data_IF_501636908619
#
_entry.id   IF_501636908619
#
_cell.length_a   1.000
_cell.length_b   1.000
_cell.length_c   1.000
_cell.angle_alpha   90.00
_cell.angle_beta   90.00
_cell.angle_gamma   90.00
#
_symmetry.space_group_name_H-M   'P 1'
#
loop_
_entity.id
_entity.type
_entity.pdbx_description
1 polymer ?
#
# COMPACT_ATOMS: atom_id res chain seq x y z
N UNK A 1 -19.23 50.75 -66.17
CA UNK A 1 -17.88 50.20 -66.44
C UNK A 1 -17.48 49.09 -65.17
N UNK A 2 -17.83 47.80 -65.13
CA UNK A 2 -16.53 47.07 -65.46
C UNK A 2 -15.85 46.84 -64.15
N UNK A 3 -15.88 46.02 -63.11
CA UNK A 3 -14.51 45.01 -62.48
C UNK A 3 -13.71 45.73 -61.49
N UNK A 4 -13.98 45.57 -60.51
CA UNK A 4 -12.92 44.56 -59.84
C UNK A 4 -13.62 44.08 -58.49
N UNK A 5 -13.47 42.56 -58.35
CA UNK A 5 -13.75 41.79 -57.02
C UNK A 5 -12.20 41.86 -56.57
N UNK A 6 -12.34 41.69 -55.73
CA UNK A 6 -10.65 41.77 -54.62
C UNK A 6 -11.09 41.41 -53.06
N UNK A 7 -11.55 40.01 -52.57
CA UNK A 7 -11.70 39.25 -51.31
C UNK A 7 -10.08 39.72 -51.20
N UNK A 8 -9.80 40.53 -50.23
CA UNK A 8 -8.20 40.28 -49.17
C UNK A 8 -8.91 39.91 -47.67
N UNK A 9 -8.65 38.45 -47.67
CA UNK A 9 -8.31 37.74 -46.36
C UNK A 9 -7.03 38.25 -46.11
N UNK A 10 -7.03 38.69 -45.16
CA UNK A 10 -5.56 39.20 -44.57
C UNK A 10 -5.49 40.08 -43.24
N UNK A 11 -5.10 38.52 -42.60
CA UNK A 11 -4.32 38.72 -41.32
C UNK A 11 -5.35 39.07 -40.26
N UNK A 12 -5.48 38.36 -39.18
CA UNK A 12 -5.94 38.20 -37.92
C UNK A 12 -5.08 38.33 -37.22
N UNK A 13 -3.94 39.75 -37.07
CA UNK A 13 -3.62 40.03 -36.06
C UNK A 13 -3.61 40.44 -34.83
N UNK A 14 -3.56 39.44 -34.17
CA UNK A 14 -3.68 39.16 -32.49
C UNK A 14 -2.88 40.03 -31.92
N UNK A 15 -3.61 41.18 -31.60
CA UNK A 15 -2.72 42.50 -30.35
C UNK A 15 -2.47 41.61 -29.18
N UNK A 16 -1.06 41.26 -29.21
CA UNK A 16 -0.40 40.17 -28.22
C UNK A 16 -0.67 41.21 -26.85
N UNK A 17 -1.84 41.41 -26.05
CA UNK A 17 -1.42 41.30 -24.90
C UNK A 17 -0.72 40.85 -23.99
N UNK A 18 0.85 42.27 -23.74
CA UNK A 18 1.61 41.86 -23.39
C UNK A 18 1.18 41.53 -21.69
N UNK A 19 0.93 40.22 -21.43
CA UNK A 19 1.40 40.01 -20.49
C UNK A 19 2.65 39.52 -19.79
N UNK A 20 2.95 40.27 -19.13
CA UNK A 20 4.44 40.01 -18.43
C UNK A 20 4.93 38.87 -18.23
N UNK A 21 5.60 38.19 -18.97
CA UNK A 21 6.47 36.73 -18.56
C UNK A 21 7.19 37.05 -17.35
N UNK A 22 5.97 36.83 -16.31
CA UNK A 22 7.23 36.97 -15.29
C UNK A 22 7.02 35.11 -14.79
N UNK A 23 8.33 34.25 -15.76
CA UNK A 23 8.44 33.15 -16.00
C UNK A 23 8.56 32.54 -14.44
N UNK A 24 7.59 31.63 -13.76
CA UNK A 24 7.68 31.03 -12.67
C UNK A 24 6.43 30.06 -13.07
N UNK A 25 6.30 29.57 -14.23
CA UNK A 25 5.51 28.18 -14.11
C UNK A 25 6.97 27.05 -13.89
N UNK A 26 6.94 27.11 -12.61
CA UNK A 26 8.00 25.92 -12.06
C UNK A 26 7.64 24.58 -12.81
N UNK A 27 8.00 24.55 -14.05
CA UNK A 27 7.93 22.89 -14.34
C UNK A 27 8.71 21.61 -13.97
N UNK A 28 8.80 22.19 -12.77
CA UNK A 28 9.25 20.95 -11.10
C UNK A 28 8.44 20.40 -10.33
N UNK A 29 6.98 21.23 -10.61
CA UNK A 29 6.08 20.87 -9.81
C UNK A 29 5.74 19.29 -10.37
N UNK A 30 6.14 19.00 -11.44
CA UNK A 30 5.16 17.87 -11.81
C UNK A 30 6.46 16.63 -12.62
N UNK A 31 7.59 17.09 -11.66
CA UNK A 31 8.82 16.32 -11.96
C UNK A 31 9.43 15.61 -10.90
N UNK A 32 8.96 14.00 -11.28
CA UNK A 32 9.54 13.04 -10.33
C UNK A 32 10.50 13.14 -9.78
N UNK A 33 11.10 13.57 -8.61
CA UNK A 33 12.68 13.91 -8.57
C UNK A 33 13.15 12.66 -8.77
N UNK A 34 15.15 12.74 -8.98
CA UNK A 34 15.51 12.03 -9.77
C UNK A 34 15.64 11.13 -8.35
N UNK A 35 15.43 9.23 -8.65
CA UNK A 35 15.84 8.21 -7.84
C UNK A 35 17.21 8.33 -7.23
N UNK A 36 17.27 9.01 -6.44
CA UNK A 36 18.47 8.89 -5.79
C UNK A 36 18.47 7.52 -4.29
N UNK A 37 19.97 7.56 -4.86
CA UNK A 37 20.41 6.10 -4.27
C UNK A 37 19.81 5.53 -2.73
N UNK A 38 18.96 4.14 -2.88
CA UNK A 38 17.80 4.40 -1.63
C UNK A 38 18.34 3.61 -0.88
N UNK A 39 18.56 4.64 0.56
CA UNK A 39 18.41 4.28 2.09
C UNK A 39 17.13 4.13 2.95
N UNK A 40 16.10 4.76 1.86
CA UNK A 40 15.15 5.19 2.36
C UNK A 40 13.80 4.86 1.60
N UNK A 41 14.25 3.87 0.57
CA UNK A 41 12.83 3.75 -0.36
C UNK A 41 11.44 2.85 0.40
N UNK A 42 11.82 2.43 1.18
CA UNK A 42 10.76 1.16 1.82
C UNK A 42 9.82 2.38 2.40
N UNK A 43 10.00 3.25 2.97
CA UNK A 43 8.92 4.77 3.65
C UNK A 43 8.50 5.30 2.86
N UNK A 44 9.06 5.70 1.63
CA UNK A 44 7.97 6.16 0.46
C UNK A 44 7.72 5.26 -0.52
N UNK A 45 7.62 4.18 -0.11
CA UNK A 45 6.62 3.44 -1.04
C UNK A 45 5.87 3.05 -0.43
N UNK A 46 5.85 3.28 1.17
CA UNK A 46 4.51 3.06 1.81
C UNK A 46 3.98 4.58 1.60
N UNK A 47 4.32 5.41 1.78
CA UNK A 47 3.92 6.65 1.96
C UNK A 47 2.52 7.02 0.40
N UNK A 48 3.57 6.32 -0.63
CA UNK A 48 3.09 6.38 -1.99
C UNK A 48 2.01 5.00 -1.94
N UNK A 49 1.84 4.22 -1.04
CA UNK A 49 0.79 3.43 -1.32
C UNK A 49 -0.15 3.92 -0.32
N UNK A 50 0.14 4.51 1.02
CA UNK A 50 -0.84 5.71 1.52
C UNK A 50 -1.98 6.58 0.81
N UNK A 51 -0.98 7.54 0.02
CA UNK A 51 -1.71 8.22 -0.68
C UNK A 51 -2.67 7.55 -2.04
N UNK A 52 -2.22 6.36 -2.38
CA UNK A 52 -3.20 5.34 -3.25
C UNK A 52 -4.65 4.99 -2.92
N UNK A 53 -4.39 4.76 -1.79
CA UNK A 53 -5.58 4.25 -0.70
C UNK A 53 -6.42 5.61 -0.71
N UNK A 54 -6.03 6.84 -0.21
CA UNK A 54 -6.61 8.04 0.33
C UNK A 54 -7.33 8.35 -1.24
N UNK A 55 -6.45 8.12 -2.81
CA UNK A 55 -7.54 8.40 -3.97
C UNK A 55 -8.61 7.47 -3.80
N UNK A 56 -8.33 6.21 -3.64
CA UNK A 56 -9.26 5.30 -3.63
C UNK A 56 -11.05 5.83 -2.10
N UNK A 57 -10.45 6.91 -1.22
CA UNK A 57 -11.45 6.70 -0.15
C UNK A 57 -12.15 8.05 -1.18
N UNK A 58 -11.22 8.94 -1.59
CA UNK A 58 -11.77 10.75 -2.27
C UNK A 58 -12.73 9.72 -3.42
N UNK A 59 -12.28 8.99 -4.32
CA UNK A 59 -13.39 8.79 -5.18
C UNK A 59 -14.30 7.93 -5.07
N UNK A 60 -14.19 7.37 -4.07
CA UNK A 60 -15.91 6.98 -2.94
C UNK A 60 -16.53 8.27 -2.25
N UNK A 61 -15.74 9.34 -1.86
CA UNK A 61 -16.78 10.37 -1.45
C UNK A 61 -17.59 10.91 -2.55
N UNK A 62 -16.53 10.74 -3.79
CA UNK A 62 -17.34 11.87 -5.04
C UNK A 62 -17.87 11.20 -5.92
N UNK A 63 -17.79 9.82 -6.15
CA UNK A 63 -18.61 8.71 -7.06
C UNK A 63 -17.81 9.13 -8.09
N UNK A 64 -16.18 9.65 -8.13
CA UNK A 64 -14.95 9.01 -8.82
C UNK A 64 -14.45 7.77 -9.04
N UNK A 65 -15.04 6.70 -10.34
CA UNK A 65 -15.01 5.93 -10.51
C UNK A 65 -13.61 5.68 -10.91
N UNK A 66 -13.36 6.28 -11.45
CA UNK A 66 -12.04 6.59 -12.10
C UNK A 66 -10.88 6.70 -11.44
N UNK A 67 -10.84 7.72 -10.30
CA UNK A 67 -9.79 7.76 -9.11
C UNK A 67 -10.14 6.66 -8.58
N UNK A 68 -10.91 5.96 -7.68
CA UNK A 68 -11.05 4.56 -7.52
C UNK A 68 -10.29 2.99 -7.98
N UNK A 69 -10.42 3.43 -9.60
CA UNK A 69 -9.19 2.48 -10.54
C UNK A 69 -8.13 2.66 -10.33
N UNK A 70 -7.65 4.33 -10.36
CA UNK A 70 -6.44 4.91 -10.16
C UNK A 70 -5.57 3.84 -8.94
N UNK A 71 -6.18 4.69 -7.80
CA UNK A 71 -5.85 4.43 -7.01
C UNK A 71 -5.22 2.81 -6.17
N UNK A 72 -6.28 1.92 -7.10
CA UNK A 72 -6.14 0.31 -6.61
C UNK A 72 -5.08 0.11 -7.63
N UNK A 73 -5.12 0.23 -8.93
CA UNK A 73 -3.87 0.19 -9.88
C UNK A 73 -2.32 0.31 -9.11
N UNK A 74 -2.56 2.06 -8.83
CA UNK A 74 -1.23 2.10 -8.17
C UNK A 74 -0.44 1.34 -6.97
N UNK A 75 -1.67 1.13 -6.33
CA UNK A 75 -1.36 0.20 -4.61
C UNK A 75 -1.35 -1.33 -5.14
N UNK A 76 -1.52 -1.77 -6.19
CA UNK A 76 -1.04 -3.43 -6.72
C UNK A 76 0.05 -3.01 -7.39
N UNK A 77 0.61 -2.22 -8.01
CA UNK A 77 1.75 -1.83 -8.64
C UNK A 77 2.86 -1.67 -7.88
N UNK A 78 2.68 -0.89 -6.38
CA UNK A 78 3.65 -0.71 -5.92
C UNK A 78 4.48 -2.10 -5.09
N UNK A 79 2.98 -3.11 -4.66
CA UNK A 79 3.50 -3.77 -3.52
C UNK A 79 4.23 -4.86 -4.95
N UNK A 80 4.26 -4.71 -5.97
CA UNK A 80 4.99 -5.60 -7.02
C UNK A 80 6.34 -5.08 -7.18
N UNK A 81 6.66 -3.97 -7.03
CA UNK A 81 8.06 -3.57 -7.18
C UNK A 81 9.07 -4.09 -6.71
N UNK A 82 10.54 -3.86 -7.29
CA UNK A 82 11.76 -4.48 -7.22
C UNK A 82 12.04 -4.60 -5.11
N UNK A 83 11.94 -2.93 -4.69
CA UNK A 83 12.46 -2.43 -4.07
C UNK A 83 11.87 -2.53 -2.93
N UNK A 84 10.52 -3.24 -2.93
CA UNK A 84 9.16 -3.49 -2.06
C UNK A 84 10.14 -4.31 -0.78
N UNK A 85 10.15 -3.68 0.78
CA UNK A 85 10.76 -4.74 1.40
C UNK A 85 9.76 -5.84 1.63
N UNK A 86 10.11 -7.44 1.53
CA UNK A 86 9.73 -8.25 1.18
C UNK A 86 10.54 -9.22 2.28
N UNK A 87 9.69 -9.75 3.17
CA UNK A 87 9.98 -11.12 4.11
C UNK A 87 9.45 -12.48 3.36
N UNK A 88 10.17 -12.91 3.76
CA UNK A 88 10.17 -14.40 3.49
C UNK A 88 9.92 -15.23 4.26
N UNK A 89 8.45 -14.49 4.73
CA UNK A 89 7.69 -15.88 5.40
C UNK A 89 6.35 -16.04 4.77
N UNK A 90 5.46 -17.26 5.04
CA UNK A 90 4.44 -17.10 4.40
C UNK A 90 3.47 -16.29 5.23
N UNK A 91 3.40 -16.17 6.23
CA UNK A 91 2.43 -15.02 6.40
C UNK A 91 2.48 -13.56 6.03
N UNK A 92 3.31 -13.34 5.79
CA UNK A 92 4.01 -11.79 4.84
C UNK A 92 3.63 -11.94 3.63
N UNK A 93 3.82 -13.12 3.19
CA UNK A 93 3.01 -13.66 1.50
C UNK A 93 1.61 -13.63 1.27
N UNK A 94 0.93 -14.48 2.45
CA UNK A 94 -0.34 -14.21 2.72
C UNK A 94 -1.18 -12.72 2.86
N UNK A 95 -0.52 -11.92 3.29
CA UNK A 95 -1.37 -10.66 3.44
C UNK A 95 -0.94 -9.77 1.96
N UNK A 96 0.28 -10.12 1.23
CA UNK A 96 0.89 -9.27 0.29
C UNK A 96 0.02 -10.08 -0.80
N UNK A 97 -0.41 -11.19 -1.24
CA UNK A 97 -1.34 -12.21 -2.26
C UNK A 97 -2.76 -11.14 -1.90
N UNK A 98 -3.54 -11.32 -0.37
CA UNK A 98 -4.98 -11.01 -0.26
C UNK A 98 -4.88 -9.63 -0.38
N UNK A 99 -3.46 -8.26 -0.33
CA UNK A 99 -3.71 -7.30 -0.51
C UNK A 99 -3.93 -6.75 -2.33
N UNK A 100 -3.31 -7.76 -2.84
CA UNK A 100 -2.85 -7.82 -4.51
C UNK A 100 -4.35 -7.77 -4.94
N UNK A 101 -5.05 -9.05 -4.16
CA UNK A 101 -6.62 -9.86 -4.71
C UNK A 101 -7.79 -8.65 -4.60
N UNK A 102 -7.63 -7.76 -2.97
CA UNK A 102 -8.28 -6.42 -3.21
C UNK A 102 -7.99 -5.45 -4.07
N UNK A 103 -6.84 -5.84 -4.31
CA UNK A 103 -7.03 -4.52 -5.49
C UNK A 103 -7.37 -4.48 -6.89
N UNK A 104 -7.60 -5.63 -7.61
CA UNK A 104 -7.99 -5.78 -8.27
C UNK A 104 -9.08 -6.11 -8.42
N UNK A 105 -9.66 -6.52 -6.90
CA UNK A 105 -11.82 -6.37 -6.92
C UNK A 105 -11.80 -4.54 -6.64
N UNK A 106 -11.23 -4.18 -6.16
CA UNK A 106 -11.63 -2.49 -6.05
C UNK A 106 -11.53 -1.98 -7.82
N UNK A 107 -10.83 -2.43 -8.23
CA UNK A 107 -10.31 -1.89 -10.11
C UNK A 107 -11.00 -2.62 -11.19
N UNK A 108 -12.35 -3.93 -10.40
CA UNK A 108 -13.38 -4.48 -11.26
C UNK A 108 -14.52 -3.93 -10.81
N UNK A 109 -14.44 -3.49 -9.40
CA UNK A 109 -15.93 -2.88 -8.88
C UNK A 109 -15.74 -1.23 -9.69
N UNK A 110 -14.84 -0.56 -9.24
CA UNK A 110 -15.06 0.58 -10.12
C UNK A 110 -15.42 0.74 -11.24
N UNK A 111 -14.98 -0.45 -12.19
CA UNK A 111 -14.72 -0.35 -14.05
C UNK A 111 -16.50 -1.00 -14.05
N UNK A 112 -17.32 -1.78 -13.04
CA UNK A 112 -18.80 -1.68 -13.07
C UNK A 112 -19.70 -0.32 -12.34
N UNK A 113 -18.94 0.23 -12.14
CA UNK A 113 -19.47 1.31 -11.01
C UNK A 113 -20.64 0.81 -9.87
N UNK A 114 -20.02 -0.46 -9.10
CA UNK A 114 -20.44 -0.62 -8.14
C UNK A 114 -20.04 -0.19 -7.09
N UNK A 115 -20.38 0.86 -6.64
CA UNK A 115 -20.23 2.27 -5.32
C UNK A 115 -20.54 0.91 -3.88
N UNK A 116 -20.88 0.14 -3.65
CA UNK A 116 -21.53 -0.46 -2.56
C UNK A 116 -20.14 -1.83 -2.60
N UNK A 117 -19.67 -2.56 -3.50
CA UNK A 117 -18.91 -3.34 -3.73
C UNK A 117 -17.72 -2.61 -3.64
N UNK A 118 -17.20 -1.82 -3.87
CA UNK A 118 -15.81 -0.71 -3.79
C UNK A 118 -15.77 -0.47 -2.80
N UNK A 119 -17.24 0.32 -1.48
CA UNK A 119 -16.97 0.74 -0.40
C UNK A 119 -16.54 -0.94 0.76
N UNK A 120 -17.05 -1.87 0.39
CA UNK A 120 -17.11 -2.58 1.34
C UNK A 120 -15.39 -3.63 1.22
N UNK A 121 -14.99 -3.66 -0.22
CA UNK A 121 -13.97 -3.83 -0.38
C UNK A 121 -12.50 -2.91 0.09
N UNK A 122 -12.65 -1.77 -0.17
CA UNK A 122 -11.92 -0.57 0.72
C UNK A 122 -11.60 -0.95 1.85
N UNK A 123 -12.73 -1.02 2.70
CA UNK A 123 -12.85 -1.00 4.42
C UNK A 123 -11.76 -2.56 4.37
N UNK A 124 -12.64 -4.15 4.11
CA UNK A 124 -10.97 -5.30 4.01
C UNK A 124 -9.86 -4.61 3.38
N UNK A 125 -9.71 -4.21 2.60
CA UNK A 125 -8.59 -3.71 2.06
C UNK A 125 -7.46 -2.60 3.41
N UNK A 126 -8.47 -2.07 3.96
CA UNK A 126 -7.59 -1.25 5.25
C UNK A 126 -7.39 -2.38 6.35
N UNK A 127 -8.26 -3.00 6.76
CA UNK A 127 -7.95 -4.03 7.49
C UNK A 127 -6.70 -5.02 7.28
N UNK A 128 -6.64 -5.59 6.15
CA UNK A 128 -5.27 -5.99 5.43
C UNK A 128 -3.85 -5.49 6.22
N UNK A 129 -4.23 -4.14 5.46
CA UNK A 129 -3.09 -2.90 5.97
C UNK A 129 -2.58 -2.71 7.28
N UNK A 130 -3.27 -2.74 7.77
CA UNK A 130 -3.69 -2.68 9.41
C UNK A 130 -2.97 -4.17 10.24
N UNK A 131 -3.50 -5.12 9.50
CA UNK A 131 -3.09 -6.57 10.51
C UNK A 131 -1.79 -6.67 9.90
N UNK A 132 -1.52 -6.38 8.43
CA UNK A 132 -0.14 -6.50 7.94
C UNK A 132 0.92 -5.58 9.19
N UNK A 133 0.61 -4.87 8.89
CA UNK A 133 1.24 -3.80 9.87
C UNK A 133 2.13 -4.21 11.30
N UNK A 134 0.52 -4.65 12.18
CA UNK A 134 0.79 -5.26 13.25
C UNK A 134 1.92 -6.26 13.30
N UNK A 135 1.46 -7.31 12.27
CA UNK A 135 2.28 -8.78 11.97
C UNK A 135 3.70 -7.87 11.90
N UNK A 136 4.18 -6.99 11.28
CA UNK A 136 5.39 -6.93 10.88
C UNK A 136 6.08 -6.29 12.17
N UNK A 137 5.33 -5.61 13.15
CA UNK A 137 6.08 -4.79 14.24
C UNK A 137 5.72 -5.79 14.99
N UNK A 138 5.25 -6.83 15.43
CA UNK A 138 4.82 -7.49 16.41
C UNK A 138 6.44 -8.78 16.18
N UNK A 139 6.89 -9.16 14.92
CA UNK A 139 7.47 -9.34 14.43
C UNK A 139 9.14 -9.41 14.90
N UNK A 140 9.06 -7.88 14.61
CA UNK A 140 10.68 -7.22 14.80
C UNK A 140 10.35 -7.25 16.52
N UNK A 141 9.14 -6.86 16.93
CA UNK A 141 9.56 -7.06 18.63
C UNK A 141 9.90 -8.10 18.96
N UNK A 142 9.91 -9.53 18.33
CA UNK A 142 10.33 -10.41 19.09
C UNK A 142 11.83 -10.90 18.86
N UNK A 143 12.14 -10.35 17.42
CA UNK A 143 13.26 -10.61 17.17
C UNK A 143 13.96 -9.29 17.78
N UNK A 144 13.82 -8.63 18.17
CA UNK A 144 14.49 -7.31 19.48
C UNK A 144 14.87 -7.61 20.70
N UNK A 145 13.80 -8.63 21.28
CA UNK A 145 13.73 -9.36 22.66
C UNK A 145 14.37 -10.23 22.77
N UNK A 146 15.50 -9.53 23.59
CA UNK A 146 16.80 -10.86 24.39
C UNK A 146 16.35 -11.50 25.02
N UNK A 147 15.76 -13.03 25.40
CA UNK A 147 15.33 -14.24 26.09
C UNK A 147 15.59 -13.02 27.18
N UNK A 148 14.33 -13.24 27.95
CA UNK A 148 14.41 -13.56 29.53
C UNK A 148 14.93 -15.14 29.93
N UNK A 149 15.79 -15.58 30.73
CA UNK A 149 16.31 -16.82 30.77
C UNK A 149 15.66 -17.53 31.13
N UNK A 150 14.20 -17.58 31.32
CA UNK A 150 13.24 -18.37 31.82
C UNK A 150 12.02 -18.55 30.48
N UNK A 151 12.16 -17.35 29.80
CA UNK A 151 11.08 -17.91 28.62
C UNK A 151 11.35 -18.19 27.27
N UNK A 152 11.56 -19.49 26.69
CA UNK A 152 12.36 -20.39 25.60
C UNK A 152 10.79 -19.77 24.63
N UNK A 153 10.94 -18.74 23.38
CA UNK A 153 10.05 -18.46 22.21
C UNK A 153 9.87 -19.99 21.78
N UNK A 154 8.21 -20.30 21.48
CA UNK A 154 7.94 -21.58 21.00
C UNK A 154 8.87 -21.71 19.45
N UNK A 155 9.95 -22.41 18.97
CA UNK A 155 10.34 -22.73 17.68
C UNK A 155 8.87 -22.32 16.87
N UNK A 156 9.49 -21.74 15.53
CA UNK A 156 8.16 -21.39 14.44
C UNK A 156 7.97 -22.89 13.70
N UNK A 157 8.94 -23.80 13.88
CA UNK A 157 9.10 -24.95 13.11
C UNK A 157 8.28 -26.38 14.44
N UNK A 158 7.64 -26.22 14.02
CA UNK A 158 6.54 -27.73 14.46
C UNK A 158 7.17 -28.53 14.58
N UNK A 159 7.75 -29.43 15.51
CA UNK A 159 8.75 -30.93 15.48
C UNK A 159 7.49 -31.85 14.65
N UNK A 160 8.29 -32.16 14.13
CA UNK A 160 7.57 -33.57 13.40
C UNK A 160 7.35 -34.74 14.17
N UNK A 161 6.51 -35.64 13.52
CA UNK A 161 5.89 -36.53 14.98
C UNK A 161 6.59 -37.55 15.44
N UNK A 162 7.86 -37.63 14.21
CA UNK A 162 8.76 -38.92 15.08
C UNK A 162 9.84 -38.17 16.22
N UNK A 163 9.87 -37.11 16.12
CA UNK A 163 11.44 -36.32 16.89
C UNK A 163 10.83 -36.14 18.97
N UNK A 164 9.83 -36.32 18.99
CA UNK A 164 8.94 -36.31 20.58
C UNK A 164 9.20 -37.59 21.09
N UNK A 165 10.79 -37.99 21.56
CA UNK A 165 10.39 -38.73 22.69
C UNK A 165 11.14 -37.81 23.74
N UNK A 166 10.26 -37.16 24.81
CA UNK A 166 10.03 -36.24 25.77
C UNK A 166 10.02 -37.26 26.87
N UNK A 167 11.05 -37.69 27.79
CA UNK A 167 11.37 -39.11 28.79
C UNK A 167 10.47 -38.57 29.80
N UNK A 168 9.24 -39.29 30.66
CA UNK A 168 8.27 -38.73 31.74
C UNK A 168 8.48 -38.11 32.42
N UNK A 169 9.67 -38.53 33.12
CA UNK A 169 10.64 -37.72 33.87
C UNK A 169 10.84 -36.39 34.33
N UNK A 170 10.61 -35.79 32.95
CA UNK A 170 11.12 -34.13 32.82
C UNK A 170 9.89 -33.07 33.18
N UNK A 171 8.44 -34.34 32.88
CA UNK A 171 7.38 -32.92 32.33
C UNK A 171 6.62 -32.74 34.03
N UNK A 172 7.38 -33.43 34.91
CA UNK A 172 6.20 -33.18 36.49
C UNK A 172 7.45 -31.98 37.34
N UNK A 173 7.78 -31.13 36.62
CA UNK A 173 8.57 -29.86 37.69
C UNK A 173 8.24 -28.53 36.77
N UNK A 174 7.55 -27.73 37.21
CA UNK A 174 7.53 -26.90 37.63
C UNK A 174 6.42 -26.03 36.71
N UNK A 175 4.98 -26.63 37.40
CA UNK A 175 3.77 -25.39 37.71
C UNK A 175 3.35 -24.95 39.35
N UNK A 176 4.12 -23.91 39.75
CA UNK A 176 3.68 -23.72 41.19
C UNK A 176 2.41 -22.97 40.98
N UNK A 177 1.57 -23.45 42.53
CA UNK A 177 0.39 -24.02 42.59
C UNK A 177 -0.53 -22.81 42.42
N UNK A 178 -1.92 -22.77 41.92
CA UNK A 178 -2.84 -21.65 41.64
C UNK A 178 -3.38 -21.67 42.79
N UNK A 179 -3.73 -19.92 43.44
CA UNK A 179 -4.15 -19.84 44.75
C UNK A 179 -6.08 -20.31 44.45
N UNK A 180 -6.36 -21.16 45.47
CA UNK A 180 -7.58 -21.49 45.83
C UNK A 180 -8.39 -20.57 46.01
N UNK A 181 -9.06 -19.53 45.50
CA UNK A 181 -9.99 -18.58 45.92
C UNK A 181 -11.53 -18.81 46.14
N UNK A 182 -11.93 -19.03 47.17
CA UNK A 182 -13.39 -19.48 48.02
C UNK A 182 -14.45 -21.47 47.08
#
# INVERSE_FOLDING_TARGET
MRRFIGVRVGLVLLAGVWIAVGGGFDADLWGDPPVSQIKDAEGDLMKAKLSSSQNVLEGLCRNDFDLIGRGAREMKRISHAAEWPRHRDPVYEHFSTEFRRQCNLLEDFAQRRNREAVSFTYLHTTTICISCHDYVRDSRRVADMKPRGDVQLIPSEWPEPNQAEVKPSDARKTVPGSPSGR
#
